data_IF_491352501856
#
_entry.id   IF_491352501856
#
_cell.length_a   1.000
_cell.length_b   1.000
_cell.length_c   1.000
_cell.angle_alpha   90.00
_cell.angle_beta   90.00
_cell.angle_gamma   90.00
#
_symmetry.space_group_name_H-M   'P 1'
#
loop_
_entity.id
_entity.type
_entity.pdbx_description
1 polymer ?
#
# COMPACT_ATOMS: atom_id res chain seq x y z
N UNK A 1 -2.29 44.52 -6.89
CA UNK A 1 -3.23 44.28 -7.96
C UNK A 1 -3.53 42.88 -9.09
N UNK A 2 -4.47 42.48 -8.40
CA UNK A 2 -4.96 41.22 -9.30
C UNK A 2 -5.34 41.66 -10.29
N UNK A 3 -4.99 41.10 -11.43
CA UNK A 3 -5.39 41.01 -12.95
C UNK A 3 -6.19 39.82 -13.73
N UNK A 4 -7.41 40.10 -14.08
CA UNK A 4 -8.13 38.82 -14.84
C UNK A 4 -8.12 39.39 -15.76
N UNK A 5 -7.80 38.39 -16.78
CA UNK A 5 -8.24 38.66 -18.70
C UNK A 5 -8.19 37.45 -19.17
N UNK A 6 -8.91 37.71 -20.46
CA UNK A 6 -9.32 36.79 -21.53
C UNK A 6 -11.01 35.81 -20.59
N UNK A 7 -11.31 34.86 -21.05
CA UNK A 7 -12.38 34.14 -20.34
C UNK A 7 -12.66 33.64 -19.31
N UNK A 8 -11.35 33.92 -18.43
CA UNK A 8 -11.86 33.65 -16.74
C UNK A 8 -12.73 33.98 -16.23
N UNK A 9 -13.29 33.00 -15.43
CA UNK A 9 -14.46 33.88 -14.61
C UNK A 9 -13.97 33.07 -12.98
N UNK A 10 -14.58 34.22 -11.98
CA UNK A 10 -14.01 34.21 -10.81
C UNK A 10 -15.49 33.82 -10.15
N UNK A 11 -16.15 33.08 -9.34
CA UNK A 11 -17.60 32.70 -9.00
C UNK A 11 -17.55 32.52 -7.47
N UNK A 12 -18.53 33.09 -6.71
CA UNK A 12 -18.67 32.54 -5.85
C UNK A 12 -18.17 33.91 -4.51
N UNK A 13 -17.33 33.70 -3.55
CA UNK A 13 -17.11 34.59 -2.38
C UNK A 13 -15.45 34.29 -2.67
N UNK A 14 -14.76 34.46 -4.10
CA UNK A 14 -13.50 33.91 -4.14
C UNK A 14 -12.75 35.49 -4.00
N UNK A 15 -11.93 35.75 -3.42
CA UNK A 15 -10.96 37.02 -3.10
C UNK A 15 -9.43 36.59 -3.89
N UNK A 16 -9.25 37.48 -5.25
CA UNK A 16 -8.12 37.43 -5.81
C UNK A 16 -7.32 38.25 -4.70
N UNK A 17 -6.03 38.36 -4.60
CA UNK A 17 -5.44 39.22 -3.64
C UNK A 17 -3.67 38.96 -4.05
N UNK A 18 -3.09 40.02 -3.97
CA UNK A 18 -1.63 40.13 -4.29
C UNK A 18 -1.57 40.31 -5.65
N UNK A 19 -0.14 39.66 -6.66
CA UNK A 19 -0.04 40.02 -7.32
C UNK A 19 -0.07 38.78 -8.78
N UNK A 20 -1.82 37.89 -8.47
CA UNK A 20 -1.58 37.01 -8.79
C UNK A 20 -2.54 37.79 -10.09
N UNK A 21 -2.26 36.61 -11.70
CA UNK A 21 -2.55 37.17 -12.97
C UNK A 21 -3.57 36.02 -13.09
N UNK A 22 -4.47 35.92 -13.62
CA UNK A 22 -5.69 35.12 -14.31
C UNK A 22 -5.82 35.34 -15.95
N UNK A 23 -5.11 34.04 -16.06
CA UNK A 23 -5.57 34.12 -17.97
C UNK A 23 -5.91 33.26 -18.85
N UNK A 24 -6.47 33.46 -19.68
CA UNK A 24 -6.96 32.18 -20.52
C UNK A 24 -8.51 31.63 -20.10
N UNK A 25 -8.79 30.05 -19.93
CA UNK A 25 -10.05 29.44 -19.58
C UNK A 25 -9.98 28.81 -17.84
N UNK A 26 -9.80 29.65 -17.28
CA UNK A 26 -9.46 29.37 -15.87
C UNK A 26 -10.52 29.52 -14.89
N UNK A 27 -10.92 28.50 -14.25
CA UNK A 27 -11.67 28.78 -13.78
C UNK A 27 -11.37 28.50 -11.77
N UNK A 28 -11.46 29.38 -11.27
CA UNK A 28 -10.59 29.84 -10.26
C UNK A 28 -11.64 29.11 -8.83
N UNK A 29 -10.94 27.71 -8.30
CA UNK A 29 -11.64 27.60 -6.57
C UNK A 29 -10.53 27.69 -5.67
N UNK A 30 -10.76 28.26 -4.98
CA UNK A 30 -10.01 28.78 -4.03
C UNK A 30 -10.29 27.85 -2.57
N UNK A 31 -9.29 26.74 -2.78
CA UNK A 31 -9.21 25.89 -1.80
C UNK A 31 -8.15 26.19 -0.65
N UNK A 32 -7.87 26.58 0.46
CA UNK A 32 -7.10 26.41 1.50
C UNK A 32 -5.86 25.90 2.10
N UNK A 33 -4.46 26.04 2.50
CA UNK A 33 -4.05 25.29 2.99
C UNK A 33 -4.84 24.08 4.30
N UNK A 34 -4.88 23.14 3.72
CA UNK A 34 -5.03 22.36 4.65
C UNK A 34 -4.16 21.29 5.54
N UNK A 35 -4.07 21.20 6.53
CA UNK A 35 -2.74 20.26 7.12
C UNK A 35 -3.25 19.71 8.87
N UNK A 36 -2.97 18.60 8.90
CA UNK A 36 -2.22 18.07 9.64
C UNK A 36 -0.97 18.57 9.98
N UNK A 37 -0.19 18.96 10.60
CA UNK A 37 0.60 19.97 10.95
C UNK A 37 2.22 19.14 10.43
N UNK A 38 2.67 18.34 9.78
CA UNK A 38 3.65 17.52 10.01
C UNK A 38 3.93 17.30 8.04
N UNK A 39 2.73 16.44 7.53
CA UNK A 39 2.91 15.86 6.34
C UNK A 39 2.40 16.12 5.23
N UNK A 40 0.94 17.04 5.44
CA UNK A 40 0.22 17.38 4.59
C UNK A 40 0.95 19.10 4.01
N UNK A 41 1.39 19.39 5.15
CA UNK A 41 2.09 21.21 4.84
C UNK A 41 3.37 21.25 4.01
N UNK A 42 4.49 20.00 3.72
CA UNK A 42 4.99 19.65 3.38
C UNK A 42 4.82 19.50 1.77
N UNK A 43 3.97 18.60 1.40
CA UNK A 43 3.50 18.52 0.36
C UNK A 43 2.78 19.46 -0.82
N UNK A 44 2.38 20.22 0.33
CA UNK A 44 1.27 21.66 -0.63
C UNK A 44 2.52 22.69 -0.62
N UNK A 45 3.10 23.23 0.42
CA UNK A 45 4.09 24.38 0.34
C UNK A 45 4.89 24.48 -1.22
N UNK A 46 4.55 23.99 -2.06
CA UNK A 46 4.97 24.17 -2.93
C UNK A 46 4.17 25.62 -3.81
N UNK A 47 4.52 26.65 -3.22
CA UNK A 47 3.74 27.98 -3.64
C UNK A 47 3.28 28.26 -4.66
N UNK A 48 4.22 27.63 -6.01
CA UNK A 48 3.55 27.72 -7.52
C UNK A 48 2.87 26.90 -8.25
N UNK A 49 2.28 26.05 -7.33
CA UNK A 49 1.68 24.87 -8.27
C UNK A 49 0.57 24.63 -7.44
N UNK A 50 -0.51 25.49 -7.23
CA UNK A 50 -1.84 25.50 -7.01
C UNK A 50 -2.70 25.06 -8.33
N UNK A 51 -3.19 23.99 -8.75
CA UNK A 51 -4.02 23.79 -9.94
C UNK A 51 -5.09 22.71 -8.67
N UNK A 52 -6.18 23.59 -8.01
CA UNK A 52 -7.38 22.83 -7.24
C UNK A 52 -8.32 22.36 -8.01
N UNK A 53 -8.33 21.52 -8.40
CA UNK A 53 -9.18 20.28 -9.32
C UNK A 53 -10.84 20.62 -8.93
N UNK A 54 -11.73 20.12 -9.42
CA UNK A 54 -12.91 19.92 -8.40
C UNK A 54 -13.05 18.35 -8.52
N UNK A 55 -13.83 17.93 -7.72
CA UNK A 55 -13.60 16.24 -7.62
C UNK A 55 -14.43 15.14 -8.64
N UNK A 56 -13.80 14.17 -9.20
CA UNK A 56 -14.50 14.23 -10.14
C UNK A 56 -16.15 13.56 -9.67
N UNK A 57 -16.39 13.03 -8.50
CA UNK A 57 -17.75 12.91 -8.14
C UNK A 57 -17.34 12.81 -6.87
N UNK A 58 -18.61 13.04 -6.09
CA UNK A 58 -18.95 12.07 -4.17
C UNK A 58 -17.81 11.08 -4.32
N UNK A 59 -17.60 11.47 -3.32
CA UNK A 59 -15.91 10.11 -2.82
C UNK A 59 -16.97 9.18 -2.17
N UNK A 60 -16.98 7.91 -2.46
CA UNK A 60 -17.30 7.07 -1.52
C UNK A 60 -16.49 5.83 -1.35
N UNK A 61 -16.35 5.89 -0.20
CA UNK A 61 -15.44 4.32 0.33
C UNK A 61 -15.93 2.92 0.09
N UNK A 62 -16.09 1.73 -0.70
CA UNK A 62 -17.12 0.52 -0.31
C UNK A 62 -15.75 -0.63 0.11
N UNK A 63 -15.88 -0.34 1.98
CA UNK A 63 -15.32 -1.20 1.99
C UNK A 63 -15.70 -2.28 1.80
N UNK A 64 -14.71 -3.83 0.98
CA UNK A 64 -15.72 -5.16 1.81
C UNK A 64 -15.43 -5.71 2.91
N UNK A 65 -15.98 -6.50 3.86
CA UNK A 65 -16.24 -7.31 5.09
C UNK A 65 -14.35 -7.34 5.56
N UNK A 66 -14.02 -7.73 4.58
CA UNK A 66 -12.39 -8.03 4.94
C UNK A 66 -11.67 -6.84 5.18
N UNK A 67 -11.63 -5.72 5.04
CA UNK A 67 -11.11 -4.58 4.80
C UNK A 67 -11.50 -3.20 5.47
N UNK A 68 -12.56 -3.78 6.80
CA UNK A 68 -13.48 -3.00 7.06
C UNK A 68 -12.52 -2.12 7.69
N UNK A 69 -11.65 -2.56 8.90
CA UNK A 69 -10.43 -1.47 9.77
C UNK A 69 -9.94 -0.67 9.00
N UNK A 70 -8.98 -1.30 8.06
CA UNK A 70 -8.11 -0.21 7.28
C UNK A 70 -8.93 1.43 6.60
N UNK A 71 -10.39 0.82 6.35
CA UNK A 71 -10.96 1.61 5.48
C UNK A 71 -11.30 2.71 6.51
N UNK A 72 -11.83 2.26 7.64
CA UNK A 72 -12.26 2.76 8.59
C UNK A 72 -11.02 4.06 9.43
N UNK A 73 -9.64 3.59 9.01
CA UNK A 73 -9.12 4.53 9.49
C UNK A 73 -8.18 5.48 8.72
N UNK A 74 -8.89 4.79 6.92
CA UNK A 74 -8.92 6.06 6.11
C UNK A 74 -9.68 6.85 6.04
N UNK A 75 -10.79 6.71 6.17
CA UNK A 75 -12.32 7.71 6.59
C UNK A 75 -11.77 7.99 7.08
N UNK A 76 -11.62 7.96 7.85
CA UNK A 76 -10.75 9.23 9.38
C UNK A 76 -10.35 10.33 8.84
N UNK A 77 -8.77 9.56 8.10
CA UNK A 77 -8.27 11.02 7.66
C UNK A 77 -9.05 11.59 6.75
N UNK A 78 -9.66 11.02 5.66
CA UNK A 78 -10.62 11.73 4.92
C UNK A 78 -11.24 12.56 5.00
N UNK A 79 -11.93 12.65 6.42
CA UNK A 79 -12.62 13.51 7.17
C UNK A 79 -12.55 14.26 7.96
N UNK A 80 -11.06 14.22 8.76
CA UNK A 80 -10.59 15.26 9.25
C UNK A 80 -9.70 16.46 8.11
N UNK A 81 -9.12 15.61 7.41
CA UNK A 81 -9.05 16.90 6.21
C UNK A 81 -9.79 17.29 5.24
N UNK A 82 -10.95 16.97 4.92
CA UNK A 82 -11.91 18.03 4.70
C UNK A 82 -12.85 19.26 4.82
N UNK A 83 -12.77 18.25 6.53
CA UNK A 83 -13.54 19.39 7.26
C UNK A 83 -12.50 20.57 7.76
N UNK A 84 -11.00 20.32 7.87
CA UNK A 84 -10.04 21.16 7.74
C UNK A 84 -9.96 22.43 6.61
N UNK A 85 -10.40 21.79 5.56
CA UNK A 85 -10.21 22.85 4.58
C UNK A 85 -11.49 23.42 4.65
N UNK A 86 -12.51 23.08 4.51
CA UNK A 86 -13.37 23.86 4.92
C UNK A 86 -13.17 25.18 6.04
N UNK A 87 -13.15 24.79 6.86
CA UNK A 87 -12.63 25.49 8.18
C UNK A 87 -11.89 26.69 7.81
N UNK A 88 -10.37 26.52 7.01
CA UNK A 88 -9.48 27.34 6.35
C UNK A 88 -10.02 28.24 5.77
N UNK A 89 -11.17 27.83 4.71
CA UNK A 89 -11.58 28.31 3.14
C UNK A 89 -12.33 29.40 3.60
N UNK A 90 -13.70 29.38 4.68
CA UNK A 90 -14.11 30.63 4.69
C UNK A 90 -15.36 30.14 3.82
N UNK A 91 -15.28 29.26 3.07
CA UNK A 91 -16.00 29.57 1.03
C UNK A 91 -16.65 27.96 1.24
N UNK A 92 -17.84 28.80 0.83
CA UNK A 92 -19.08 27.43 0.64
C UNK A 92 -18.00 26.66 -0.63
N UNK A 93 -17.77 25.53 -0.50
CA UNK A 93 -17.19 24.48 -1.73
C UNK A 93 -18.74 24.24 -2.37
N UNK A 94 -19.39 24.69 -3.02
CA UNK A 94 -20.76 24.42 -3.69
C UNK A 94 -20.31 22.99 -4.61
N UNK A 95 -20.37 22.00 -4.05
CA UNK A 95 -19.98 19.98 -4.02
C UNK A 95 -20.29 19.74 -3.56
N UNK A 96 -22.01 19.41 -3.68
CA UNK A 96 -22.93 18.56 -2.49
C UNK A 96 -22.18 17.36 -2.40
N UNK A 97 -22.05 16.93 -1.10
CA UNK A 97 -21.23 15.60 -0.61
C UNK A 97 -20.37 15.98 -0.57
N UNK A 98 -19.32 16.66 -0.74
CA UNK A 98 -18.22 17.03 -0.34
C UNK A 98 -17.53 16.64 0.73
N UNK A 99 -18.19 16.97 2.02
CA UNK A 99 -18.05 17.54 3.46
C UNK A 99 -18.90 16.36 3.46
N UNK A 100 -18.57 15.21 4.35
CA UNK A 100 -19.36 14.21 5.45
C UNK A 100 -18.67 13.49 6.59
N UNK A 101 -19.24 13.17 7.13
CA UNK A 101 -19.35 13.03 8.70
C UNK A 101 -18.43 11.67 8.22
N UNK A 102 -18.63 10.55 7.04
CA UNK A 102 -18.36 9.41 6.56
C UNK A 102 -18.46 9.28 5.16
N UNK A 103 -17.51 8.73 4.50
CA UNK A 103 -17.12 8.25 3.23
C UNK A 103 -17.46 7.00 2.96
N UNK A 104 -17.82 6.12 3.94
CA UNK A 104 -18.23 4.33 3.72
C UNK A 104 -19.36 4.78 3.51
N UNK A 105 -19.72 3.73 2.31
CA UNK A 105 -20.35 3.26 1.91
C UNK A 105 -21.14 1.83 2.28
N UNK A 106 -21.91 2.09 3.14
CA UNK A 106 -22.64 0.48 3.27
C UNK A 106 -22.97 -0.78 2.43
N UNK A 107 -22.16 -1.64 2.63
CA UNK A 107 -22.28 -2.98 1.71
C UNK A 107 -22.60 -3.98 2.20
N UNK A 108 -23.17 -5.33 2.16
CA UNK A 108 -23.03 -6.77 2.35
C UNK A 108 -23.20 -7.35 1.85
N UNK A 109 -22.81 -8.85 2.15
CA UNK A 109 -22.52 -9.67 1.14
C UNK A 109 -23.06 -10.70 2.41
N UNK A 110 -24.24 -11.42 1.46
CA UNK A 110 -25.33 -12.35 2.10
C UNK A 110 -24.81 -13.60 1.57
N UNK A 111 -24.16 -14.54 2.24
CA UNK A 111 -23.95 -15.89 2.23
C UNK A 111 -24.97 -16.74 2.59
N UNK A 112 -25.49 -18.08 1.19
CA UNK A 112 -26.41 -19.05 1.48
C UNK A 112 -25.77 -20.31 1.90
N UNK A 113 -26.47 -21.08 2.74
CA UNK A 113 -25.83 -22.45 3.34
C UNK A 113 -25.16 -23.27 2.29
N UNK A 114 -25.41 -22.88 0.68
CA UNK A 114 -24.97 -23.48 -0.08
C UNK A 114 -23.46 -22.95 -0.43
N UNK A 115 -22.95 -21.86 0.11
CA UNK A 115 -21.79 -21.01 -0.13
C UNK A 115 -21.65 -20.11 -0.88
N UNK A 116 -23.11 -20.12 -2.23
CA UNK A 116 -23.27 -19.04 -3.02
C UNK A 116 -23.76 -17.98 -2.21
N UNK A 117 -23.62 -16.34 -2.67
CA UNK A 117 -23.52 -15.58 -2.11
C UNK A 117 -24.64 -14.44 -3.16
N UNK A 118 -24.72 -13.16 -2.54
CA UNK A 118 -25.23 -11.96 -2.97
C UNK A 118 -24.98 -10.69 -2.39
N UNK A 119 -24.64 -9.72 -3.64
CA UNK A 119 -23.85 -8.37 -3.25
C UNK A 119 -24.60 -7.24 -3.04
N UNK A 120 -24.84 -6.70 -1.93
CA UNK A 120 -26.29 -5.34 -1.82
C UNK A 120 -25.06 -3.83 -1.93
N UNK A 121 -25.61 -3.25 -2.35
CA UNK A 121 -25.22 -1.93 -1.51
C UNK A 121 -26.42 -1.15 -1.11
N UNK A 122 -26.63 -0.47 -0.36
CA UNK A 122 -27.71 -0.01 0.39
C UNK A 122 -28.27 1.51 0.40
N UNK A 123 -27.07 2.38 -0.61
CA UNK A 123 -27.56 3.62 -0.91
C UNK A 123 -26.91 3.72 -2.48
N UNK A 124 -28.00 4.93 -3.01
CA UNK A 124 -27.51 5.27 -3.89
C UNK A 124 -25.97 5.73 -4.59
N UNK A 125 -25.69 5.02 -5.24
CA UNK A 125 -24.17 5.56 -5.80
C UNK A 125 -23.85 6.01 -6.75
N UNK A 126 -25.18 6.61 -7.56
CA UNK A 126 -25.12 7.47 -9.03
C UNK A 126 -24.29 8.60 -9.25
N UNK A 127 -23.57 8.47 -10.07
CA UNK A 127 -22.61 9.95 -10.16
C UNK A 127 -20.99 9.88 -9.16
N UNK A 128 -20.82 8.50 -8.28
CA UNK A 128 -20.13 8.66 -7.26
C UNK A 128 -18.41 8.20 -7.88
N UNK A 129 -17.37 8.64 -7.06
CA UNK A 129 -16.14 8.36 -7.63
C UNK A 129 -16.09 7.20 -6.49
N UNK A 130 -15.93 6.30 -6.94
CA UNK A 130 -15.92 4.66 -5.40
C UNK A 130 -14.39 4.48 -5.73
N UNK A 131 -13.83 4.25 -4.68
CA UNK A 131 -13.09 3.25 -4.00
C UNK A 131 -13.59 1.98 -3.28
N UNK A 132 -13.57 0.89 -4.11
CA UNK A 132 -13.75 -0.59 -3.46
C UNK A 132 -12.24 -1.04 -2.51
N UNK A 133 -12.45 -1.24 -1.65
CA UNK A 133 -11.05 -1.99 -0.65
C UNK A 133 -11.36 -3.32 -0.66
N UNK A 134 -10.49 -4.00 -0.90
CA UNK A 134 -10.30 -5.76 -0.29
C UNK A 134 -9.17 -5.80 0.42
N UNK A 135 -9.16 -7.00 0.95
CA UNK A 135 -8.37 -7.52 1.47
C UNK A 135 -8.06 -9.17 1.50
N UNK A 136 -7.99 -9.64 0.21
CA UNK A 136 -7.88 -10.88 -0.03
C UNK A 136 -7.40 -12.24 0.67
N UNK A 137 -6.53 -11.65 1.25
CA UNK A 137 -5.72 -12.71 1.87
C UNK A 137 -6.11 -12.64 3.31
N UNK A 138 -7.69 -11.72 4.16
CA UNK A 138 -8.00 -12.08 5.19
C UNK A 138 -8.48 -13.33 5.91
N UNK A 139 -7.86 -14.29 6.06
CA UNK A 139 -8.36 -15.63 6.71
C UNK A 139 -8.96 -15.73 7.32
N UNK A 140 -9.21 -14.97 8.51
CA UNK A 140 -9.81 -14.75 9.46
C UNK A 140 -11.64 -14.82 9.38
N UNK A 141 -11.66 -14.28 8.54
CA UNK A 141 -13.47 -13.98 7.74
C UNK A 141 -13.66 -15.69 7.33
N UNK A 142 -14.93 -15.96 8.28
CA UNK A 142 -15.46 -17.16 8.14
C UNK A 142 -17.00 -17.09 7.54
N UNK A 143 -17.36 -18.13 6.63
CA UNK A 143 -18.92 -18.35 6.72
C UNK A 143 -19.26 -19.32 6.50
N UNK A 144 -20.90 -19.82 6.85
CA UNK A 144 -20.97 -21.26 7.26
C UNK A 144 -21.45 -22.21 5.75
N UNK A 145 -20.68 -23.27 5.51
CA UNK A 145 -21.01 -23.97 4.34
C UNK A 145 -21.71 -25.29 4.23
N UNK A 146 -23.14 -25.55 4.31
CA UNK A 146 -23.65 -27.09 4.81
C UNK A 146 -22.88 -27.33 6.31
N UNK A 147 -23.16 -26.36 7.17
CA UNK A 147 -23.34 -26.54 8.45
C UNK A 147 -22.33 -26.23 9.08
N UNK A 148 -21.03 -26.30 7.93
CA UNK A 148 -19.77 -26.26 8.56
C UNK A 148 -18.98 -25.03 8.37
N UNK A 149 -18.55 -24.46 9.45
CA UNK A 149 -17.41 -23.27 9.32
C UNK A 149 -16.31 -23.72 8.31
N UNK A 150 -16.13 -22.17 7.50
CA UNK A 150 -15.75 -22.53 6.62
C UNK A 150 -14.82 -21.12 6.13
N UNK A 151 -12.90 -21.06 6.40
CA UNK A 151 -12.45 -20.23 6.62
C UNK A 151 -12.47 -19.41 4.81
N UNK A 152 -12.94 -17.92 4.35
CA UNK A 152 -12.56 -17.48 3.50
C UNK A 152 -11.29 -17.13 2.60
N UNK A 153 -10.85 -17.97 1.16
CA UNK A 153 -9.96 -17.83 0.47
C UNK A 153 -10.06 -16.63 -0.19
N UNK A 154 -8.45 -16.21 -1.21
CA UNK A 154 -8.32 -15.35 -1.70
C UNK A 154 -9.91 -14.91 -3.10
N UNK A 155 -10.39 -16.48 -3.22
CA UNK A 155 -11.18 -16.69 -4.26
C UNK A 155 -12.66 -16.16 -3.86
N UNK A 156 -13.15 -16.33 -2.37
CA UNK A 156 -13.57 -16.28 -2.12
C UNK A 156 -13.67 -14.27 -1.67
N UNK A 157 -13.29 -13.60 -1.33
CA UNK A 157 -13.01 -12.39 -1.24
C UNK A 157 -12.70 -11.81 -2.87
N UNK A 158 -12.33 -12.32 -3.61
CA UNK A 158 -12.14 -11.50 -4.95
C UNK A 158 -13.36 -11.90 -5.34
N UNK A 159 -13.98 -13.06 -5.28
CA UNK A 159 -15.57 -13.20 -5.66
C UNK A 159 -16.69 -12.10 -5.07
N UNK A 160 -16.53 -12.26 -4.04
CA UNK A 160 -17.03 -11.00 -3.29
C UNK A 160 -16.74 -9.76 -3.54
N UNK A 161 -15.60 -9.17 -4.31
CA UNK A 161 -15.54 -8.15 -4.75
C UNK A 161 -15.97 -7.73 -6.03
N UNK A 162 -16.45 -8.89 -7.53
CA UNK A 162 -17.12 -9.08 -8.12
C UNK A 162 -18.72 -9.01 -7.98
N UNK A 163 -19.29 -9.33 -6.83
CA UNK A 163 -20.67 -9.19 -6.61
C UNK A 163 -20.39 -7.80 -6.01
N UNK A 164 -19.99 -7.16 -5.40
CA UNK A 164 -20.34 -5.58 -5.36
C UNK A 164 -19.90 -4.58 -6.21
N UNK A 165 -19.40 -5.22 -7.39
CA UNK A 165 -18.68 -4.37 -8.82
C UNK A 165 -20.51 -4.70 -9.67
N UNK A 166 -20.68 -5.73 -9.52
CA UNK A 166 -21.94 -6.05 -10.17
C UNK A 166 -23.31 -5.50 -9.44
N UNK A 167 -23.35 -5.20 -7.95
CA UNK A 167 -24.00 -4.66 -7.30
C UNK A 167 -24.14 -3.30 -7.51
N UNK A 168 -23.25 -2.04 -8.22
CA UNK A 168 -22.86 -0.51 -8.54
C UNK A 168 -23.38 -1.00 -9.84
N UNK A 169 -24.11 -1.74 -10.63
CA UNK A 169 -24.50 -2.06 -11.73
C UNK A 169 -23.66 -0.74 -12.80
N UNK A 170 -23.26 -0.03 -13.19
CA UNK A 170 -22.41 0.77 -13.89
C UNK A 170 -22.90 2.25 -13.35
N UNK A 171 -23.47 2.39 -12.47
CA UNK A 171 -24.07 3.72 -11.81
C UNK A 171 -22.99 4.77 -11.11
N UNK A 172 -22.05 4.05 -11.04
CA UNK A 172 -21.01 5.07 -10.56
C UNK A 172 -20.32 5.95 -11.56
N UNK A 173 -19.90 7.17 -11.24
CA UNK A 173 -18.90 7.33 -12.45
C UNK A 173 -17.52 7.04 -12.55
N UNK A 174 -17.10 6.32 -11.30
CA UNK A 174 -15.41 5.71 -11.84
C UNK A 174 -15.35 4.79 -10.68
N UNK A 175 -15.07 3.99 -11.12
CA UNK A 175 -14.06 2.76 -10.03
C UNK A 175 -12.88 2.10 -9.90
N UNK A 176 -12.58 2.57 -8.65
CA UNK A 176 -11.71 2.52 -8.23
C UNK A 176 -11.67 1.38 -7.50
N UNK A 177 -10.48 0.29 -7.45
CA UNK A 177 -10.25 -0.91 -6.72
C UNK A 177 -8.84 -0.78 -5.62
N UNK A 178 -8.89 -0.81 -4.69
CA UNK A 178 -7.85 -0.95 -4.03
C UNK A 178 -7.98 -2.05 -3.52
N UNK A 179 -6.58 -3.44 -4.07
CA UNK A 179 -6.40 -4.56 -3.74
C UNK A 179 -5.33 -5.04 -3.00
N UNK A 180 -5.31 -3.64 -1.80
CA UNK A 180 -3.52 -4.17 -0.79
C UNK A 180 -2.22 -5.53 -1.85
N UNK A 181 -2.73 -6.72 -1.51
CA UNK A 181 -2.47 -7.50 -1.81
C UNK A 181 -3.53 -8.20 -3.08
N UNK A 182 -1.90 -8.19 -4.54
CA UNK A 182 -2.80 -7.92 -5.51
C UNK A 182 -3.06 -9.52 -5.76
N UNK A 183 -4.53 -10.36 -5.76
CA UNK A 183 -5.01 -11.41 -6.11
C UNK A 183 -4.53 -12.41 -7.33
N UNK A 184 -3.80 -13.31 -7.04
CA UNK A 184 -2.82 -14.43 -7.68
C UNK A 184 -1.24 -13.59 -8.00
N UNK A 185 -1.18 -12.42 -7.59
CA UNK A 185 0.15 -11.59 -8.11
C UNK A 185 1.21 -12.62 -7.96
N UNK A 186 1.21 -14.01 -7.73
CA UNK A 186 2.22 -14.93 -8.04
C UNK A 186 2.17 -15.21 -9.05
N UNK A 187 1.17 -15.71 -9.23
CA UNK A 187 1.05 -16.20 -10.66
C UNK A 187 0.83 -15.41 -12.17
N UNK A 188 2.21 -14.73 -12.33
CA UNK A 188 2.13 -13.42 -12.75
C UNK A 188 2.71 -13.53 -14.44
N UNK A 189 2.97 -14.59 -14.19
CA UNK A 189 4.03 -15.62 -15.38
C UNK A 189 3.77 -17.07 -16.01
N UNK A 190 3.86 -17.11 -17.40
CA UNK A 190 3.78 -18.65 -17.44
C UNK A 190 5.23 -19.08 -18.24
N UNK A 191 5.17 -20.65 -17.60
CA UNK A 191 6.71 -21.13 -17.85
C UNK A 191 6.14 -22.36 -18.66
N UNK A 192 5.04 -22.90 -18.56
CA UNK A 192 5.00 -24.59 -19.53
C UNK A 192 2.63 -24.37 -19.78
N UNK A 193 2.26 -25.47 -19.29
CA UNK A 193 0.92 -25.29 -19.56
C UNK A 193 0.50 -25.24 -18.11
N UNK A 194 0.37 -23.89 -17.67
CA UNK A 194 0.14 -23.26 -16.20
C UNK A 194 -1.04 -21.79 -16.97
N UNK A 195 -1.96 -21.92 -15.97
CA UNK A 195 -3.08 -21.03 -15.93
C UNK A 195 -1.94 -19.62 -15.25
N UNK A 196 -2.67 -18.60 -16.08
CA UNK A 196 -2.17 -16.93 -15.99
C UNK A 196 -3.37 -16.07 -15.09
N UNK A 197 -3.67 -16.41 -14.11
CA UNK A 197 -4.62 -16.26 -13.00
C UNK A 197 -4.52 -14.74 -12.75
N UNK A 198 -3.32 -14.14 -12.73
CA UNK A 198 -3.27 -12.38 -12.28
C UNK A 198 -3.75 -12.01 -13.80
N UNK A 199 -3.31 -12.13 -14.92
CA UNK A 199 -3.59 -11.33 -15.70
C UNK A 199 -5.64 -11.58 -16.26
N UNK A 200 -5.66 -12.91 -15.96
CA UNK A 200 -7.62 -12.75 -16.05
C UNK A 200 -8.05 -12.44 -15.39
N UNK A 201 -7.66 -12.08 -13.78
CA UNK A 201 -8.48 -11.34 -13.02
C UNK A 201 -8.40 -9.76 -12.85
N UNK A 202 -7.17 -9.37 -13.67
CA UNK A 202 -7.20 -7.93 -13.81
C UNK A 202 -8.26 -7.68 -14.82
N UNK A 203 -8.08 -8.64 -16.00
CA UNK A 203 -8.63 -8.61 -17.07
C UNK A 203 -10.83 -8.63 -17.16
N UNK A 204 -10.70 -9.22 -16.28
CA UNK A 204 -12.33 -10.08 -15.71
C UNK A 204 -12.67 -8.17 -14.88
N UNK A 205 -12.26 -8.00 -14.03
CA UNK A 205 -12.36 -6.42 -13.49
C UNK A 205 -12.45 -5.27 -14.29
N UNK A 206 -11.74 -5.11 -15.50
CA UNK A 206 -11.27 -4.28 -16.25
C UNK A 206 -12.95 -4.32 -17.49
N UNK A 207 -13.30 -5.71 -17.34
CA UNK A 207 -14.13 -5.69 -18.39
C UNK A 207 -15.96 -5.57 -17.54
N UNK A 208 -15.74 -5.80 -16.31
CA UNK A 208 -17.15 -5.36 -15.43
C UNK A 208 -16.47 -4.01 -15.04
N UNK A 209 -15.97 -3.12 -15.68
CA UNK A 209 -16.18 -1.02 -15.72
C UNK A 209 -15.38 -0.67 -14.59
N UNK A 210 -14.18 -1.55 -13.88
CA UNK A 210 -12.81 -0.84 -13.27
C UNK A 210 -12.90 -0.01 -14.57
N UNK A 211 -12.26 1.06 -13.78
CA UNK A 211 -11.12 1.73 -13.96
C UNK A 211 -9.50 2.20 -14.01
N UNK A 212 -9.65 2.04 -12.44
CA UNK A 212 -8.12 1.93 -11.70
C UNK A 212 -8.49 0.82 -11.06
N UNK A 213 -7.04 0.27 -10.93
CA UNK A 213 -6.26 -0.90 -9.92
C UNK A 213 -5.54 -0.46 -9.34
N UNK A 214 -5.18 0.05 -8.02
CA UNK A 214 -4.13 0.37 -7.21
C UNK A 214 -3.82 -1.16 -5.79
N UNK A 215 -2.38 -1.31 -6.38
CA UNK A 215 -1.99 -2.45 -5.72
C UNK A 215 -0.43 -1.89 -4.76
N UNK A 216 -0.13 -2.74 -3.58
CA UNK A 216 1.11 -2.67 -3.13
C UNK A 216 1.93 -3.61 -3.61
N UNK A 217 3.32 -3.16 -3.75
CA UNK A 217 4.38 -4.11 -3.57
C UNK A 217 4.21 -5.31 -4.39
N UNK A 218 3.95 -5.18 -6.06
CA UNK A 218 3.28 -6.15 -6.84
C UNK A 218 4.32 -7.11 -6.93
N UNK A 219 4.45 -8.46 -6.92
CA UNK A 219 5.35 -9.32 -6.70
C UNK A 219 6.13 -9.14 -7.91
N UNK A 220 5.38 -9.15 -9.33
CA UNK A 220 6.06 -8.69 -10.36
C UNK A 220 4.96 -7.20 -10.98
N UNK A 221 5.81 -6.17 -11.42
CA UNK A 221 4.92 -4.98 -11.70
C UNK A 221 4.60 -5.21 -13.26
N UNK A 222 5.07 -5.96 -13.74
CA UNK A 222 5.22 -6.16 -15.23
C UNK A 222 3.05 -6.50 -15.56
N UNK A 223 2.52 -7.26 -14.52
CA UNK A 223 1.29 -7.29 -14.44
C UNK A 223 0.69 -7.13 -15.28
N UNK A 224 0.74 -5.40 -14.75
CA UNK A 224 -0.14 -3.99 -15.60
C UNK A 224 -0.27 -4.44 -17.32
N UNK A 225 0.86 -5.13 -17.95
CA UNK A 225 1.04 -5.34 -19.29
C UNK A 225 -0.41 -6.34 -19.51
N UNK A 226 -1.25 -6.65 -18.78
CA UNK A 226 -2.57 -7.58 -19.23
C UNK A 226 -3.67 -6.48 -19.58
N UNK A 227 -3.15 -5.11 -19.01
CA UNK A 227 -4.67 -3.80 -18.99
C UNK A 227 -3.90 -2.51 -19.53
N UNK A 228 -2.94 -2.68 -20.68
CA UNK A 228 -1.88 -1.43 -20.97
C UNK A 228 -3.36 -0.20 -21.22
N UNK A 229 -4.58 -0.26 -21.06
CA UNK A 229 -5.24 1.08 -21.77
C UNK A 229 -5.81 1.22 -20.15
N UNK A 230 -5.70 0.69 -18.95
CA UNK A 230 -6.25 1.22 -18.09
C UNK A 230 -5.45 1.37 -16.93
N UNK A 231 -5.79 2.13 -15.90
CA UNK A 231 -5.12 2.87 -14.47
C UNK A 231 -4.67 1.86 -13.86
N UNK A 232 -3.76 1.04 -13.68
CA UNK A 232 -2.73 0.26 -12.92
C UNK A 232 -1.62 0.86 -12.09
N UNK A 233 -1.55 0.70 -10.70
CA UNK A 233 -0.54 1.45 -9.98
C UNK A 233 -0.05 0.10 -9.07
N UNK A 234 1.00 0.34 -8.55
CA UNK A 234 1.88 -0.45 -7.49
C UNK A 234 2.63 0.83 -7.09
N UNK A 235 1.86 0.69 -5.43
CA UNK A 235 2.86 1.52 -4.48
C UNK A 235 3.90 1.09 -4.01
N UNK A 236 4.88 1.69 -3.59
CA UNK A 236 5.87 1.22 -2.71
C UNK A 236 6.06 1.64 -1.15
N UNK A 237 5.91 0.78 -0.19
CA UNK A 237 5.61 1.63 1.48
C UNK A 237 7.04 2.07 1.57
N UNK A 238 8.38 2.50 0.99
CA UNK A 238 9.14 2.14 1.33
C UNK A 238 9.79 3.65 2.77
N UNK A 239 8.64 4.86 2.48
CA UNK A 239 9.11 5.91 3.46
C UNK A 239 8.48 5.49 4.35
N UNK A 240 7.28 4.92 4.76
CA UNK A 240 6.80 4.16 5.86
C UNK A 240 7.80 3.19 6.77
N UNK A 241 8.21 2.34 5.78
CA UNK A 241 9.28 1.24 6.61
C UNK A 241 10.37 1.93 7.20
N UNK A 242 11.23 3.10 6.33
CA UNK A 242 11.89 3.61 7.12
C UNK A 242 11.65 4.84 8.45
N UNK A 243 10.64 5.26 7.85
CA UNK A 243 9.66 6.18 9.53
C UNK A 243 9.57 5.00 10.67
N UNK A 244 9.16 3.89 10.58
CA UNK A 244 8.82 2.76 11.72
C UNK A 244 10.03 2.62 12.06
N UNK A 245 11.09 2.41 11.38
CA UNK A 245 12.77 1.84 11.69
C UNK A 245 13.23 2.75 12.54
N UNK A 246 13.28 4.29 11.55
CA UNK A 246 13.61 5.24 12.43
C UNK A 246 13.04 5.33 14.09
N UNK A 247 11.59 5.31 14.33
CA UNK A 247 11.22 6.00 15.45
C UNK A 247 11.18 4.39 16.66
N UNK A 248 11.12 3.30 15.69
CA UNK A 248 11.71 1.94 16.62
C UNK A 248 12.43 1.51 17.28
N UNK A 249 13.89 2.15 16.06
CA UNK A 249 15.42 1.61 16.16
C UNK A 249 16.18 2.66 16.86
N UNK A 250 15.87 3.58 17.70
CA UNK A 250 16.80 5.16 17.83
C UNK A 250 18.44 5.42 17.83
N UNK A 251 18.96 4.34 17.98
CA UNK A 251 20.34 4.02 17.94
C UNK A 251 20.96 3.48 16.57
N UNK A 252 20.11 3.38 15.66
CA UNK A 252 20.56 2.80 14.26
C UNK A 252 21.67 4.46 13.32
N UNK A 253 22.24 3.70 13.11
CA UNK A 253 23.02 4.74 12.30
C UNK A 253 23.04 4.17 10.96
N UNK A 254 22.29 5.29 9.79
CA UNK A 254 22.36 4.71 8.69
C UNK A 254 22.96 5.34 7.39
N UNK A 255 24.27 4.39 7.76
CA UNK A 255 25.15 4.94 6.22
C UNK A 255 26.40 3.21 6.59
N UNK A 256 26.27 3.16 5.09
CA UNK A 256 27.44 2.16 4.09
C UNK A 256 28.38 1.53 5.28
N UNK A 257 28.84 1.68 6.52
CA UNK A 257 29.84 1.43 7.14
C UNK A 257 29.42 0.52 8.54
N UNK A 258 28.19 1.05 8.64
CA UNK A 258 27.05 0.13 10.08
C UNK A 258 25.58 -0.46 9.43
N UNK A 259 25.37 -0.37 8.11
CA UNK A 259 24.16 -0.94 7.75
C UNK A 259 24.03 -1.05 6.37
N UNK A 260 23.64 -2.54 6.03
CA UNK A 260 23.36 -2.62 4.64
C UNK A 260 21.77 -3.14 4.55
N UNK A 261 21.44 -3.27 2.97
CA UNK A 261 20.04 -4.25 2.50
C UNK A 261 20.39 -5.37 1.94
N UNK A 262 19.20 -6.16 2.32
CA UNK A 262 19.79 -7.49 1.84
C UNK A 262 18.43 -8.00 1.12
N UNK A 263 19.04 -8.72 0.17
CA UNK A 263 17.85 -9.16 -0.84
C UNK A 263 17.84 -10.84 -0.56
N UNK A 264 16.53 -11.69 0.00
CA UNK A 264 16.64 -13.23 0.57
C UNK A 264 16.66 -13.59 -0.91
N UNK A 265 16.78 -13.68 -1.71
CA UNK A 265 17.27 -14.06 -3.33
C UNK A 265 16.79 -12.78 -4.45
N UNK A 266 17.26 -13.96 -5.87
CA UNK A 266 16.81 -13.04 -7.23
C UNK A 266 15.70 -12.33 -7.30
N UNK A 267 15.07 -13.09 -6.46
CA UNK A 267 13.47 -12.27 -6.93
C UNK A 267 13.51 -10.65 -6.51
N UNK A 268 13.75 -10.81 -5.27
CA UNK A 268 13.56 -9.45 -4.30
C UNK A 268 14.72 -7.99 -4.62
N UNK A 269 15.74 -8.81 -5.68
CA UNK A 269 16.79 -7.69 -5.98
C UNK A 269 16.32 -6.44 -6.42
N UNK A 270 15.50 -5.85 -7.00
CA UNK A 270 15.06 -4.98 -7.20
C UNK A 270 14.51 -3.77 -6.46
N UNK A 271 14.06 -4.76 -5.43
CA UNK A 271 12.99 -3.70 -4.13
C UNK A 271 14.17 -3.68 -3.49
N UNK A 272 15.34 -4.45 -3.06
CA UNK A 272 16.37 -4.43 -2.14
C UNK A 272 17.08 -2.96 -2.97
N UNK A 273 17.61 -3.21 -3.84
CA UNK A 273 18.12 -2.27 -5.12
C UNK A 273 17.70 -0.51 -4.56
N UNK A 274 16.31 -0.92 -4.72
CA UNK A 274 15.28 0.47 -4.48
C UNK A 274 15.32 1.16 -3.19
N UNK A 275 15.52 -0.03 -2.03
CA UNK A 275 15.63 0.65 -1.09
C UNK A 275 17.08 0.85 -0.48
N UNK A 276 17.54 -0.05 -0.89
CA UNK A 276 19.20 0.68 -1.10
C UNK A 276 19.69 2.05 -1.37
N UNK A 277 19.07 2.29 -2.93
CA UNK A 277 19.18 3.64 -3.24
C UNK A 277 18.24 5.12 -2.32
N UNK A 278 17.49 4.73 -1.70
CA UNK A 278 16.87 5.70 -1.40
C UNK A 278 17.64 6.00 0.02
N UNK A 279 18.57 5.30 0.71
CA UNK A 279 19.01 5.36 2.22
C UNK A 279 20.63 5.15 1.43
N UNK A 280 21.29 5.69 0.45
CA UNK A 280 22.16 4.97 -0.06
C UNK A 280 23.44 4.25 0.51
N UNK A 281 22.72 3.15 0.52
CA UNK A 281 23.57 1.86 1.25
C UNK A 281 23.64 1.08 0.50
N UNK A 282 24.85 0.30 0.85
CA UNK A 282 24.97 -0.92 -0.15
C UNK A 282 24.25 -2.22 0.35
N UNK A 283 24.39 -3.22 -1.24
CA UNK A 283 23.05 -4.24 -0.94
C UNK A 283 23.79 -5.49 -1.51
N UNK A 284 23.66 -6.58 -0.35
CA UNK A 284 24.05 -8.20 -0.37
C UNK A 284 23.09 -9.06 -0.94
N UNK A 285 22.80 -10.19 -1.27
CA UNK A 285 22.02 -11.00 -1.99
C UNK A 285 22.43 -12.61 -1.82
N UNK A 286 21.46 -12.89 -1.13
CA UNK A 286 21.25 -14.53 -1.19
C UNK A 286 21.16 -15.62 -2.46
N UNK A 287 22.00 -16.24 -2.81
CA UNK A 287 21.73 -16.75 -4.25
C UNK A 287 21.56 -18.61 -3.61
N UNK A 288 19.97 -19.15 -4.66
CA UNK A 288 20.09 -20.38 -4.05
C UNK A 288 20.51 -21.18 -5.00
N UNK A 289 22.05 -21.56 -5.15
CA UNK A 289 21.95 -22.30 -5.92
C UNK A 289 21.17 -24.26 -5.81
N UNK A 290 20.75 -23.97 -6.82
CA UNK A 290 19.85 -25.61 -6.86
C UNK A 290 20.56 -26.67 -7.72
N UNK A 291 20.61 -28.19 -7.31
CA UNK A 291 21.08 -29.13 -7.80
C UNK A 291 19.90 -29.34 -9.11
N UNK A 292 20.77 -29.03 -10.11
CA UNK A 292 19.51 -29.46 -11.51
C UNK A 292 19.71 -30.83 -11.83
N UNK A 293 20.61 -31.48 -11.06
CA UNK A 293 20.62 -32.96 -11.88
C UNK A 293 19.77 -34.15 -10.67
N UNK A 294 19.08 -33.48 -9.75
CA UNK A 294 18.34 -34.51 -8.98
C UNK A 294 16.79 -33.63 -8.90
N UNK A 295 15.76 -34.41 -8.54
CA UNK A 295 14.78 -33.53 -8.34
C UNK A 295 14.19 -34.60 -7.11
N UNK A 296 13.42 -33.92 -6.48
CA UNK A 296 13.30 -34.31 -4.79
C UNK A 296 11.81 -33.61 -4.31
N UNK A 297 10.61 -34.84 -4.54
CA UNK A 297 9.20 -34.14 -4.34
C UNK A 297 9.14 -32.67 -5.30
N UNK A 298 9.53 -33.41 -6.48
CA UNK A 298 9.00 -32.50 -7.94
C UNK A 298 9.58 -31.04 -8.01
N UNK A 299 10.86 -30.86 -6.93
CA UNK A 299 11.66 -29.61 -7.23
C UNK A 299 13.10 -29.95 -6.69
N UNK A 300 14.02 -29.36 -7.44
CA UNK A 300 15.21 -29.55 -7.56
C UNK A 300 15.85 -28.82 -5.82
N UNK A 301 16.75 -29.94 -5.34
CA UNK A 301 17.49 -29.48 -4.03
C UNK A 301 18.00 -28.22 -4.22
N UNK A 302 17.84 -27.46 -2.88
CA UNK A 302 19.02 -26.36 -2.76
C UNK A 302 20.12 -26.90 -1.98
N UNK A 303 21.38 -27.01 -2.75
CA UNK A 303 22.53 -27.35 -2.51
C UNK A 303 23.36 -26.35 -1.61
N UNK A 304 23.33 -24.91 -1.68
CA UNK A 304 24.07 -24.00 -0.81
C UNK A 304 23.05 -22.42 -1.22
N UNK A 305 23.12 -22.09 -0.21
CA UNK A 305 22.44 -20.69 0.11
C UNK A 305 24.23 -19.34 0.26
N UNK A 306 24.17 -19.38 -0.79
CA UNK A 306 25.87 -18.40 -1.39
C UNK A 306 25.50 -16.38 -1.08
N UNK A 307 26.31 -16.03 -0.32
CA UNK A 307 26.11 -14.97 -0.22
C UNK A 307 27.07 -14.02 -1.01
N UNK A 308 26.29 -13.11 -1.83
CA UNK A 308 26.81 -11.73 -2.88
C UNK A 308 26.82 -10.66 -2.12
N UNK A 309 28.29 -10.14 -2.02
CA UNK A 309 27.76 -8.60 -1.02
C UNK A 309 28.77 -8.49 -0.35
N UNK A 310 29.12 -7.24 0.37
CA UNK A 310 30.38 -6.92 0.85
C UNK A 310 30.26 -7.47 2.36
N UNK A 311 31.55 -7.12 3.44
CA UNK A 311 31.16 -7.58 4.64
C UNK A 311 30.18 -7.33 5.24
N UNK A 312 29.37 -8.39 6.01
CA UNK A 312 28.43 -7.94 6.75
C UNK A 312 28.77 -8.20 8.43
N UNK A 313 29.48 -8.07 8.69
CA UNK A 313 30.46 -8.05 10.04
C UNK A 313 29.80 -6.78 11.07
N UNK A 314 29.62 -7.04 12.02
CA UNK A 314 29.03 -5.97 12.76
C UNK A 314 28.45 -4.91 12.34
N UNK A 315 27.42 -4.70 11.17
CA UNK A 315 26.51 -4.16 10.88
C UNK A 315 25.26 -4.49 11.03
N UNK A 316 24.33 -3.68 10.81
CA UNK A 316 22.91 -3.66 11.13
C UNK A 316 22.17 -4.11 9.64
N UNK A 317 21.42 -5.07 9.86
CA UNK A 317 21.23 -5.64 8.37
C UNK A 317 19.58 -5.49 8.01
N UNK A 318 18.94 -5.03 7.29
CA UNK A 318 17.55 -4.86 6.84
C UNK A 318 17.40 -6.05 5.59
N UNK A 319 16.43 -7.10 5.88
CA UNK A 319 15.86 -8.33 5.03
C UNK A 319 14.99 -7.31 4.21
N UNK A 320 15.10 -7.12 2.83
CA UNK A 320 13.82 -6.90 2.13
C UNK A 320 13.15 -7.89 1.33
N UNK A 321 11.34 -8.29 1.56
CA UNK A 321 10.89 -8.61 0.53
C UNK A 321 9.85 -7.90 0.35
N UNK A 322 8.89 -8.85 -0.39
CA UNK A 322 7.49 -8.56 -0.75
C UNK A 322 6.48 -9.36 0.15
N UNK A 323 6.75 -10.25 0.84
CA UNK A 323 6.33 -11.07 1.80
C UNK A 323 6.65 -11.72 2.87
N UNK A 324 5.95 -11.73 3.89
CA UNK A 324 6.41 -13.42 4.77
C UNK A 324 5.34 -14.54 4.30
N UNK A 325 5.35 -15.56 4.10
CA UNK A 325 4.80 -16.48 3.95
C UNK A 325 4.79 -17.42 5.02
N UNK A 326 5.29 -18.52 4.72
CA UNK A 326 5.94 -19.47 5.92
C UNK A 326 6.80 -19.14 6.78
N UNK A 327 7.52 -17.71 6.08
CA UNK A 327 8.78 -17.24 6.61
C UNK A 327 10.10 -18.10 7.02
N UNK A 328 9.91 -19.22 6.08
CA UNK A 328 11.11 -20.29 5.89
C UNK A 328 12.31 -19.36 5.13
N UNK A 329 12.29 -18.62 4.31
CA UNK A 329 13.33 -18.05 3.64
C UNK A 329 13.62 -17.21 4.44
N UNK A 330 13.38 -16.25 4.94
CA UNK A 330 13.89 -15.08 5.74
C UNK A 330 14.53 -15.45 7.07
N UNK A 331 13.89 -16.56 7.80
CA UNK A 331 14.63 -16.98 8.55
C UNK A 331 16.21 -17.28 8.33
N UNK A 332 15.94 -18.39 7.41
CA UNK A 332 16.98 -18.98 6.80
C UNK A 332 18.30 -18.07 6.72
N UNK A 333 17.73 -16.68 5.92
CA UNK A 333 18.34 -15.73 6.00
C UNK A 333 18.93 -15.05 7.31
N UNK A 334 18.06 -14.81 7.98
CA UNK A 334 18.71 -14.67 9.60
C UNK A 334 19.73 -15.11 9.86
N UNK A 335 19.49 -16.30 10.34
CA UNK A 335 20.67 -17.10 10.62
C UNK A 335 21.37 -17.25 10.04
N UNK A 336 21.87 -17.14 8.93
CA UNK A 336 22.87 -17.39 8.14
C UNK A 336 23.77 -15.90 8.15
N UNK A 337 23.36 -14.97 8.17
CA UNK A 337 23.77 -13.36 8.86
C UNK A 337 24.51 -13.77 9.98
N UNK A 338 23.42 -13.81 11.28
CA UNK A 338 23.93 -14.20 12.16
C UNK A 338 25.12 -14.62 12.16
N UNK A 339 25.22 -15.78 11.73
CA UNK A 339 26.72 -16.90 11.59
C UNK A 339 27.46 -15.77 10.41
N UNK A 340 27.60 -14.95 9.58
CA UNK A 340 28.52 -14.13 9.45
C UNK A 340 29.19 -12.54 10.37
N UNK A 341 27.83 -12.82 11.80
CA UNK A 341 28.93 -11.63 12.69
C UNK A 341 28.05 -10.65 12.39
N UNK A 342 26.87 -10.37 12.03
CA UNK A 342 25.74 -9.48 11.75
C UNK A 342 25.47 -8.77 13.19
N UNK A 343 25.30 -7.48 13.07
CA UNK A 343 24.72 -6.82 14.44
C UNK A 343 23.20 -7.18 14.79
N UNK A 344 22.45 -6.52 14.30
CA UNK A 344 21.07 -6.99 14.60
C UNK A 344 20.61 -7.64 12.90
N UNK A 345 19.80 -7.93 13.03
CA UNK A 345 18.58 -8.00 11.77
C UNK A 345 17.41 -8.27 11.56
N UNK A 346 16.80 -7.16 10.70
CA UNK A 346 16.11 -6.45 11.00
C UNK A 346 15.26 -6.83 9.20
N UNK A 347 14.20 -7.04 9.66
CA UNK A 347 12.90 -7.86 8.36
C UNK A 347 12.28 -6.83 8.04
N UNK A 348 12.18 -6.35 6.63
CA UNK A 348 10.73 -5.56 6.42
C UNK A 348 10.08 -6.29 5.03
N UNK A 349 8.97 -6.48 5.03
CA UNK A 349 8.13 -7.28 4.41
C UNK A 349 6.83 -6.04 4.34
N UNK A 350 6.34 -6.05 2.74
CA UNK A 350 4.82 -5.50 2.46
C UNK A 350 3.94 -5.99 3.24
N UNK A 351 3.80 -7.63 3.05
CA UNK A 351 3.23 -8.54 3.45
C UNK A 351 3.60 -9.27 4.11
N UNK A 352 2.60 -9.49 5.73
CA UNK A 352 2.95 -10.14 6.99
C UNK A 352 1.95 -11.08 6.88
N UNK A 353 1.95 -12.75 6.15
CA UNK A 353 0.71 -13.59 5.45
C UNK A 353 1.16 -14.41 6.77
N UNK A 354 2.48 -14.71 7.71
CA UNK A 354 2.95 -15.75 8.15
C UNK A 354 1.84 -17.05 8.38
N UNK A 355 1.89 -17.52 7.26
CA UNK A 355 0.97 -18.82 6.96
C UNK A 355 1.64 -20.43 7.70
N UNK A 356 2.59 -20.42 8.68
CA UNK A 356 3.31 -21.17 8.99
C UNK A 356 3.15 -20.53 10.83
N UNK A 357 2.36 -20.01 11.00
CA UNK A 357 2.34 -19.50 12.60
C UNK A 357 3.51 -18.68 12.96
N UNK A 358 3.31 -18.14 14.21
CA UNK A 358 4.35 -17.27 14.47
C UNK A 358 5.52 -18.53 15.35
N UNK A 359 5.35 -19.70 15.92
CA UNK A 359 6.29 -20.26 16.71
C UNK A 359 7.78 -20.05 16.18
N UNK A 360 7.93 -20.57 14.98
CA UNK A 360 9.52 -20.27 14.75
C UNK A 360 10.24 -19.00 14.84
N UNK A 361 9.19 -18.19 14.37
CA UNK A 361 9.69 -16.62 14.34
C UNK A 361 9.72 -16.37 16.44
N UNK A 362 9.06 -16.37 16.84
CA UNK A 362 9.27 -17.06 18.30
C UNK A 362 10.39 -17.21 18.90
N UNK A 363 11.04 -18.26 18.46
CA UNK A 363 12.35 -19.11 18.66
C UNK A 363 13.38 -18.31 17.99
N UNK A 364 13.37 -17.56 16.70
CA UNK A 364 14.22 -17.13 16.74
C UNK A 364 14.73 -15.56 17.09
N UNK A 365 13.40 -14.66 17.53
CA UNK A 365 13.73 -13.56 18.02
C UNK A 365 13.73 -14.28 19.75
N UNK A 366 14.20 -15.56 20.40
CA UNK A 366 14.59 -15.69 21.76
C UNK A 366 15.78 -16.57 21.72
N UNK A 367 16.41 -16.76 20.67
CA UNK A 367 18.03 -16.99 19.91
C UNK A 367 18.64 -15.74 19.50
N UNK A 368 18.07 -14.61 19.42
CA UNK A 368 18.62 -13.57 18.76
C UNK A 368 18.92 -13.67 17.21
N UNK A 369 18.50 -14.53 16.91
CA UNK A 369 18.71 -14.47 15.13
C UNK A 369 17.98 -13.47 14.30
N UNK A 370 16.68 -13.13 14.75
CA UNK A 370 16.31 -11.39 14.23
C UNK A 370 15.88 -10.89 15.45
N UNK A 371 15.78 -9.41 14.79
CA UNK A 371 15.70 -8.35 15.93
C UNK A 371 14.45 -7.76 15.97
N UNK A 372 13.91 -7.38 14.80
CA UNK A 372 12.48 -7.20 14.54
C UNK A 372 12.01 -7.24 13.20
N UNK A 373 10.76 -7.36 13.07
CA UNK A 373 10.17 -7.46 11.90
C UNK A 373 8.78 -6.50 11.68
N UNK A 374 9.23 -5.62 10.31
CA UNK A 374 8.42 -5.07 9.99
C UNK A 374 7.17 -5.41 8.62
N UNK A 375 6.21 -5.47 9.04
CA UNK A 375 4.86 -5.73 8.13
C UNK A 375 3.87 -4.78 7.99
N UNK A 376 3.14 -4.31 7.00
CA UNK A 376 2.21 -3.08 6.90
C UNK A 376 1.09 -4.09 7.22
N UNK A 377 -0.18 -2.59 7.76
CA UNK A 377 -1.78 -2.98 8.11
C UNK A 377 -2.39 -3.28 6.59
N UNK A 378 -1.40 -3.78 5.12
CA UNK A 378 -2.49 -3.91 3.86
C UNK A 378 -2.94 -4.85 4.39
N UNK A 379 -2.61 -6.04 5.07
CA UNK A 379 -3.38 -7.70 5.43
C UNK A 379 -3.68 -7.86 6.47
N UNK A 380 -4.52 -8.67 6.95
CA UNK A 380 -5.00 -9.12 7.97
C UNK A 380 -3.98 -8.94 9.23
N UNK A 381 -4.14 -8.76 10.38
CA UNK A 381 -3.02 -8.99 11.63
C UNK A 381 -3.54 -9.40 12.40
N UNK A 382 -3.21 -10.62 12.76
CA UNK A 382 -3.77 -11.47 14.17
C UNK A 382 -3.89 -10.38 15.44
N UNK A 383 -4.49 -10.62 16.45
CA UNK A 383 -4.13 -9.65 17.83
C UNK A 383 -2.88 -10.50 18.32
N UNK A 384 -2.67 -12.08 18.25
CA UNK A 384 -1.06 -12.59 18.94
C UNK A 384 -0.05 -11.94 17.98
N UNK A 385 0.10 -11.32 16.85
CA UNK A 385 0.94 -11.15 15.79
C UNK A 385 0.97 -9.48 16.35
N UNK A 386 0.15 -8.74 16.69
CA UNK A 386 0.45 -7.91 17.26
C UNK A 386 0.96 -7.45 18.83
N UNK A 387 1.15 -8.56 19.25
CA UNK A 387 1.11 -8.66 21.10
C UNK A 387 2.77 -9.08 20.58
N UNK A 388 2.77 -9.31 19.59
CA UNK A 388 5.38 -10.30 19.71
C UNK A 388 6.35 -8.71 19.82
N UNK A 389 6.82 -8.93 20.56
CA UNK A 389 7.96 -7.82 21.39
C UNK A 389 9.00 -7.33 19.92
N UNK A 390 8.84 -8.13 19.31
CA UNK A 390 9.73 -8.63 17.62
C UNK A 390 9.01 -7.58 16.53
N UNK A 391 7.47 -7.33 16.74
CA UNK A 391 6.97 -7.13 15.59
C UNK A 391 6.19 -5.69 15.89
N UNK A 392 6.79 -4.94 14.61
CA UNK A 392 6.90 -3.68 14.44
C UNK A 392 5.40 -3.22 13.29
N UNK A 393 4.02 -2.70 13.72
CA UNK A 393 3.15 -2.74 12.59
C UNK A 393 3.59 -1.22 11.99
N UNK A 394 3.82 -1.72 10.36
CA UNK A 394 4.02 -0.20 9.67
C UNK A 394 2.67 0.17 8.88
N UNK A 395 2.12 1.59 9.76
CA UNK A 395 0.71 1.95 9.39
C UNK A 395 0.72 2.89 8.40
N UNK A 396 -0.48 2.11 6.77
CA UNK A 396 -0.27 2.83 5.84
C UNK A 396 -1.59 3.60 5.32
N UNK A 397 -2.68 3.44 6.70
CA UNK A 397 -3.45 3.96 6.33
C UNK A 397 -4.07 5.23 5.91
N UNK A 398 -3.08 6.12 6.11
CA UNK A 398 -3.10 7.90 5.82
C UNK A 398 -2.30 7.90 4.48
N UNK A 399 -1.38 6.85 4.62
CA UNK A 399 -1.24 6.95 2.61
C UNK A 399 -2.21 6.50 1.65
N UNK A 400 -2.66 5.69 2.01
CA UNK A 400 -3.73 5.42 1.09
C UNK A 400 -4.75 6.71 0.73
N UNK A 401 -5.30 7.22 2.19
CA UNK A 401 -5.83 8.05 2.44
C UNK A 401 -5.45 9.18 1.23
N UNK A 402 -4.13 9.92 1.63
CA UNK A 402 -3.29 10.67 0.39
C UNK A 402 -3.75 10.59 -0.80
N UNK A 403 -3.71 8.70 -1.14
CA UNK A 403 -3.57 8.60 -3.20
C UNK A 403 -5.16 8.36 -3.09
N UNK A 404 -6.33 8.13 -2.74
CA UNK A 404 -7.41 8.63 -2.64
C UNK A 404 -7.66 10.11 -2.81
N UNK A 405 -7.52 10.92 -1.84
CA UNK A 405 -7.95 12.30 -1.88
C UNK A 405 -7.29 12.82 -3.05
N UNK A 406 -6.03 12.71 -3.79
CA UNK A 406 -5.24 13.38 -4.68
C UNK A 406 -6.52 12.95 -6.19
N UNK A 407 -6.58 11.48 -6.32
CA UNK A 407 -6.96 10.61 -7.15
C UNK A 407 -8.66 11.63 -7.21
N UNK A 408 -9.21 11.38 -6.11
CA UNK A 408 -10.50 12.20 -6.15
C UNK A 408 -10.91 13.16 -6.79
N UNK A 409 -9.52 14.25 -6.68
CA UNK A 409 -9.28 15.45 -6.98
C UNK A 409 -8.66 15.95 -8.12
N UNK A 410 -8.88 14.57 -9.23
CA UNK A 410 -8.24 14.17 -10.70
C UNK A 410 -6.42 14.88 -10.26
N UNK A 411 -5.90 14.78 -9.10
CA UNK A 411 -4.65 15.10 -8.89
C UNK A 411 -3.33 13.96 -9.35
N UNK A 412 -2.30 14.37 -9.99
CA UNK A 412 -1.31 13.28 -10.10
C UNK A 412 -0.83 12.87 -8.39
N UNK A 413 -1.08 11.39 -8.47
CA UNK A 413 0.24 11.20 -7.18
C UNK A 413 1.49 10.47 -7.67
N UNK A 414 1.90 11.38 -8.83
CA UNK A 414 3.56 11.21 -9.16
C UNK A 414 4.51 11.17 -7.96
N UNK A 415 3.86 12.42 -6.84
CA UNK A 415 4.66 12.91 -5.92
C UNK A 415 4.68 12.43 -4.75
N UNK A 416 3.11 11.25 -4.67
CA UNK A 416 3.22 10.32 -3.51
C UNK A 416 4.45 9.20 -3.61
N UNK A 417 4.60 9.08 -5.08
CA UNK A 417 5.14 7.95 -5.35
C UNK A 417 6.76 7.60 -5.72
N UNK A 418 7.53 9.61 -5.11
CA UNK A 418 8.46 9.10 -5.62
C UNK A 418 8.88 9.94 -3.86
N UNK A 419 9.02 8.93 -2.88
CA UNK A 419 9.43 9.46 -1.55
C UNK A 419 10.84 10.23 -1.53
N UNK A 420 11.93 10.12 -1.99
CA UNK A 420 13.26 10.89 -2.06
C UNK A 420 13.17 11.57 -1.35
N UNK A 421 13.08 13.00 -1.14
CA UNK A 421 12.73 14.29 -0.70
C UNK A 421 12.19 14.17 0.46
N UNK A 422 11.30 12.95 0.72
CA UNK A 422 10.69 13.14 2.46
C UNK A 422 11.73 12.06 2.79
N UNK A 423 12.46 11.07 2.37
CA UNK A 423 13.10 9.88 3.25
C UNK A 423 14.08 11.13 3.40
N UNK A 424 15.42 11.64 2.91
CA UNK A 424 16.34 12.82 2.74
C UNK A 424 16.39 13.76 4.10
N UNK A 425 14.74 14.04 3.92
CA UNK A 425 14.00 15.49 5.44
C UNK A 425 13.90 14.32 7.00
N UNK A 426 13.85 13.21 6.40
CA UNK A 426 13.61 12.65 7.56
C UNK A 426 14.97 11.75 8.01
N UNK A 427 16.06 11.64 7.24
CA UNK A 427 17.17 11.30 7.95
C UNK A 427 17.82 12.11 8.48
N UNK A 428 18.09 13.43 7.83
CA UNK A 428 18.37 14.79 8.24
C UNK A 428 17.73 14.76 9.76
N UNK A 429 16.82 14.87 9.80
CA UNK A 429 15.99 15.09 11.47
C UNK A 429 16.18 14.01 11.77
N UNK A 430 16.94 12.96 11.66
CA UNK A 430 17.06 11.84 12.64
C UNK A 430 18.64 11.86 13.17
N UNK A 431 19.47 12.00 12.29
CA UNK A 431 20.86 12.62 12.29
C UNK A 431 20.84 13.62 13.37
N UNK A 432 20.36 14.90 13.42
CA UNK A 432 20.26 16.01 14.05
C UNK A 432 19.79 15.33 15.73
N UNK A 433 18.75 14.11 15.60
CA UNK A 433 18.34 14.00 17.00
C UNK A 433 19.10 13.28 17.86
N UNK A 434 20.38 12.70 16.95
CA UNK A 434 21.56 11.35 17.62
C UNK A 434 22.93 11.52 17.51
N UNK A 435 23.01 12.85 16.92
CA UNK A 435 24.41 13.98 17.26
C UNK A 435 23.59 14.69 19.08
#
# INVERSE_FOLDING_TARGET
>A
NAQVTGNAWVTGNARVTGNAQVTGNAHIFVVGPCGSRDDYTTFYRNKDKKIETIPVGPLGLVPLESCEDLAKRVDEYLVAWRNDREQSLKSDIVFNGYQRDSYIIPSTINRFGSGEAKGTIDISVRGDDLYLMVDVCNYSMTYSLFGKTNHMSPDDHFQDLKRIIAAIAGKARRITVIMPFLYEGRQHKRSGRESLDCAVALQELISMGVDNIITFDAHDPRVQNAIPLKGFETVQPIYQFIKALVKSQKDITIDSDHMMIISPDEGGMNRAIYFANMLGLDVGMFYKRRDYTKVVDGRNPIIAHEFLGGSVEGKDLIVVDDMISSGESVLDVAKELKTRKARRVFVCATFGLFTGGLAKFDKYYEQGLIDAIFTTNLVYQSPQLLSKPYYVNVDISKYIALIIDNLNHDSSISELMLPAGRINALLKKHKEETE
#
